data_IF_765102749097
#
_entry.id   IF_765102749097
#
_cell.length_a   1.000
_cell.length_b   1.000
_cell.length_c   1.000
_cell.angle_alpha   90.00
_cell.angle_beta   90.00
_cell.angle_gamma   90.00
#
_symmetry.space_group_name_H-M   'P 1'
#
loop_
_entity.id
_entity.type
_entity.pdbx_description
1 polymer ?
#
# COMPACT_ATOMS: atom_id res chain seq x y z
N UNK A 1 15.38 -2.84 21.46
CA UNK A 1 15.46 -3.32 20.20
C UNK A 1 14.07 -2.11 19.98
N UNK A 2 14.63 -1.63 19.36
CA UNK A 2 14.00 -0.39 18.35
C UNK A 2 12.48 -0.53 17.69
N UNK A 3 11.44 -0.09 18.25
CA UNK A 3 10.24 -0.63 18.25
C UNK A 3 9.63 0.23 16.52
N UNK A 4 9.78 -0.28 14.99
CA UNK A 4 9.45 0.54 13.83
C UNK A 4 8.18 0.43 13.50
N UNK A 5 7.33 1.51 13.50
CA UNK A 5 6.39 1.82 12.62
C UNK A 5 6.81 1.94 11.28
N UNK A 6 5.71 1.46 10.29
CA UNK A 6 6.10 1.55 9.12
C UNK A 6 4.89 1.74 8.15
N UNK A 7 5.04 2.76 7.33
CA UNK A 7 4.36 3.11 6.41
C UNK A 7 4.01 2.41 4.75
N UNK A 8 3.47 1.64 4.55
CA UNK A 8 3.28 1.11 2.86
C UNK A 8 2.15 2.67 2.23
N UNK A 9 3.20 2.86 1.52
CA UNK A 9 1.93 3.91 0.80
C UNK A 9 2.08 3.20 -0.56
N UNK A 10 0.73 3.75 -0.98
CA UNK A 10 -0.06 3.15 -2.08
C UNK A 10 1.16 3.51 -3.53
N UNK A 11 1.85 2.62 -4.51
CA UNK A 11 2.31 3.18 -5.46
C UNK A 11 2.21 2.34 -6.71
N UNK A 12 1.01 1.82 -6.88
CA UNK A 12 1.12 0.43 -8.00
C UNK A 12 2.30 -0.75 -7.83
N UNK A 13 3.23 -0.80 -9.02
CA UNK A 13 4.05 -1.98 -8.89
C UNK A 13 5.59 -1.20 -8.37
N UNK A 14 5.78 0.01 -7.93
CA UNK A 14 6.89 0.75 -7.27
C UNK A 14 6.40 0.24 -5.94
N UNK A 15 5.54 -0.40 -5.20
CA UNK A 15 5.29 -0.60 -4.26
C UNK A 15 6.26 -2.54 -3.69
N UNK A 16 6.72 -2.46 -4.43
CA UNK A 16 7.46 -4.17 -4.76
C UNK A 16 8.99 -3.33 -4.27
N UNK A 17 9.20 -2.37 -4.40
CA UNK A 17 10.50 -1.31 -3.51
C UNK A 17 10.05 -1.46 -2.31
N UNK A 18 9.13 -1.13 -1.77
CA UNK A 18 8.58 -1.65 0.23
C UNK A 18 8.24 -2.60 0.53
N UNK A 19 8.33 -3.60 -0.29
CA UNK A 19 8.66 -5.30 0.36
C UNK A 19 9.79 -5.80 -0.14
N UNK A 20 10.90 -5.02 -0.96
CA UNK A 20 12.21 -5.34 -0.46
C UNK A 20 12.27 -4.73 0.87
N UNK A 21 12.23 -3.71 1.22
CA UNK A 21 12.66 -2.89 2.50
C UNK A 21 11.97 -3.90 3.35
N UNK A 22 10.63 -4.35 3.67
CA UNK A 22 10.52 -5.04 4.17
C UNK A 22 11.56 -6.69 4.75
N UNK A 23 11.19 -7.03 3.57
CA UNK A 23 12.07 -8.48 4.29
C UNK A 23 13.47 -7.96 4.19
N UNK A 24 13.90 -6.90 3.72
CA UNK A 24 15.42 -6.35 4.27
C UNK A 24 15.43 -6.62 6.06
N UNK A 25 14.15 -5.86 6.23
CA UNK A 25 13.86 -5.62 8.02
C UNK A 25 13.35 -6.88 8.82
N UNK A 26 12.93 -7.98 8.28
CA UNK A 26 12.89 -8.77 8.76
C UNK A 26 14.18 -9.63 9.05
N UNK A 27 15.12 -10.29 7.74
CA UNK A 27 15.94 -10.77 7.52
C UNK A 27 17.24 -10.29 8.76
N UNK A 28 16.88 -8.87 8.73
CA UNK A 28 18.04 -8.45 10.05
C UNK A 28 17.26 -8.39 11.20
N UNK A 29 16.36 -8.92 11.55
CA UNK A 29 15.77 -8.89 13.02
C UNK A 29 15.02 -7.39 13.81
N UNK A 30 14.62 -6.78 12.59
CA UNK A 30 14.33 -5.53 12.44
C UNK A 30 12.99 -5.29 13.58
N UNK A 31 12.55 -4.96 14.52
CA UNK A 31 11.03 -4.90 15.34
C UNK A 31 9.94 -3.98 14.51
N UNK A 32 9.24 -4.51 12.98
CA UNK A 32 8.00 -3.88 13.17
C UNK A 32 7.04 -4.17 14.04
N UNK A 33 6.38 -2.99 14.32
CA UNK A 33 5.56 -3.45 15.86
C UNK A 33 3.93 -3.19 15.24
N UNK A 34 4.20 -2.04 14.14
CA UNK A 34 2.71 -1.39 13.67
C UNK A 34 2.98 -0.95 12.00
N UNK A 35 1.90 -1.34 11.12
CA UNK A 35 2.17 -1.27 9.66
C UNK A 35 0.85 -0.21 9.23
N UNK A 36 0.97 0.86 8.82
CA UNK A 36 -0.02 1.41 8.09
C UNK A 36 0.17 1.23 6.92
N UNK A 37 -0.85 1.50 5.91
CA UNK A 37 -0.77 0.56 4.23
C UNK A 37 -2.26 1.68 3.53
N UNK A 38 -2.13 1.53 2.50
CA UNK A 38 -2.93 1.99 1.62
C UNK A 38 -2.57 1.35 0.14
N UNK A 39 -3.64 1.31 -0.34
CA UNK A 39 -3.60 0.71 -2.23
C UNK A 39 -2.87 -0.53 -2.31
N UNK A 40 -2.00 -0.56 -3.36
CA UNK A 40 -1.02 -1.33 -3.65
C UNK A 40 0.05 -2.09 -2.25
N UNK A 41 0.02 -0.63 -1.77
CA UNK A 41 0.74 -1.25 0.17
C UNK A 41 -0.06 -2.51 0.81
N UNK A 42 -0.81 -2.45 0.96
CA UNK A 42 -1.73 -3.57 1.50
C UNK A 42 -1.74 -4.84 0.85
N UNK A 43 -1.37 -4.74 -0.12
CA UNK A 43 -0.59 -6.31 -1.17
C UNK A 43 0.94 -6.48 -0.78
N UNK A 44 1.06 -5.74 -0.83
CA UNK A 44 2.60 -5.98 0.17
C UNK A 44 2.62 -6.21 1.42
N UNK A 45 2.00 -5.80 2.09
CA UNK A 45 1.79 -6.30 3.72
C UNK A 45 0.88 -7.73 4.25
N UNK A 46 0.34 -7.55 3.40
CA UNK A 46 -0.31 -8.64 3.34
C UNK A 46 0.25 -10.04 2.73
N UNK A 47 1.17 -9.86 1.78
CA UNK A 47 1.86 -11.08 1.54
C UNK A 47 3.41 -11.52 2.40
N UNK A 48 4.28 -9.78 2.96
CA UNK A 48 4.87 -9.83 4.20
C UNK A 48 4.13 -10.22 5.37
N UNK A 49 2.76 -10.88 5.70
CA UNK A 49 2.35 -11.29 6.63
C UNK A 49 2.26 -12.73 6.44
N UNK A 50 2.04 -12.97 5.65
CA UNK A 50 1.76 -14.54 4.79
C UNK A 50 3.06 -15.20 4.87
N UNK A 51 4.29 -14.55 4.75
CA UNK A 51 5.53 -15.09 4.19
C UNK A 51 5.94 -16.05 5.65
N UNK A 52 6.51 -17.21 5.12
CA UNK A 52 7.34 -18.08 6.66
C UNK A 52 8.86 -17.64 6.07
N UNK A 53 9.40 -16.90 6.74
CA UNK A 53 10.62 -16.31 6.34
C UNK A 53 12.10 -18.12 6.73
N UNK A 54 11.18 -18.54 7.58
CA UNK A 54 12.11 -19.48 8.28
C UNK A 54 12.08 -20.61 6.91
N UNK A 55 10.97 -21.05 6.17
CA UNK A 55 11.04 -21.96 5.30
C UNK A 55 10.80 -21.36 3.86
N UNK A 56 11.23 -20.22 3.44
CA UNK A 56 10.62 -19.51 2.21
C UNK A 56 11.72 -18.60 1.84
N UNK A 57 12.51 -18.64 0.86
CA UNK A 57 13.19 -17.41 0.63
C UNK A 57 12.84 -15.90 0.37
N UNK A 58 11.46 -15.97 -0.03
CA UNK A 58 11.08 -15.38 -0.31
C UNK A 58 9.67 -14.80 -0.35
N UNK A 59 8.76 -14.02 -0.41
CA UNK A 59 7.51 -13.65 0.07
C UNK A 59 6.61 -14.16 -0.98
N UNK A 60 4.96 -15.35 -0.87
CA UNK A 60 4.79 -15.97 -1.61
C UNK A 60 4.63 -15.42 -3.51
N UNK A 61 3.91 -14.10 -3.04
CA UNK A 61 3.46 -13.18 -4.14
C UNK A 61 4.46 -12.87 -5.18
N UNK A 62 5.61 -12.37 -4.71
CA UNK A 62 6.92 -12.21 -5.31
C UNK A 62 7.55 -13.28 -6.10
N UNK A 63 7.10 -14.47 -5.18
CA UNK A 63 8.07 -15.97 -5.86
C UNK A 63 6.92 -16.07 -7.03
N UNK A 64 5.53 -15.52 -7.17
CA UNK A 64 5.32 -16.05 -8.13
C UNK A 64 5.18 -15.33 -9.00
N UNK A 65 5.10 -13.66 -9.21
CA UNK A 65 5.72 -12.87 -10.11
C UNK A 65 6.69 -12.58 -10.94
N UNK A 66 7.63 -12.84 -10.21
CA UNK A 66 9.26 -13.26 -10.79
C UNK A 66 9.25 -14.67 -11.51
N UNK A 67 7.80 -15.46 -11.74
CA UNK A 67 8.41 -16.48 -12.81
C UNK A 67 7.10 -16.54 -13.87
N UNK A 68 6.14 -15.01 -13.89
CA UNK A 68 5.13 -14.62 -14.50
C UNK A 68 5.74 -14.39 -16.14
N UNK A 69 5.39 -14.30 -17.14
CA UNK A 69 5.81 -13.56 -18.55
C UNK A 69 4.75 -12.75 -18.81
N UNK A 70 5.29 -11.53 -19.56
CA UNK A 70 4.60 -10.46 -19.91
C UNK A 70 2.77 -10.70 -20.31
N UNK A 71 2.89 -11.81 -21.27
CA UNK A 71 1.69 -12.07 -21.24
C UNK A 71 0.39 -12.67 -20.68
N UNK A 72 0.87 -12.47 -18.90
CA UNK A 72 0.31 -13.09 -17.86
C UNK A 72 -0.63 -11.65 -16.90
N UNK A 73 0.04 -10.23 -17.36
CA UNK A 73 -0.27 -9.04 -16.88
C UNK A 73 -1.58 -8.98 -16.84
N UNK A 74 -2.47 -9.19 -17.66
CA UNK A 74 -3.89 -9.13 -17.66
C UNK A 74 -4.46 -10.22 -16.94
N UNK A 75 -3.87 -11.75 -16.83
CA UNK A 75 -4.28 -12.46 -15.76
C UNK A 75 -3.12 -12.00 -14.76
N UNK A 76 -2.44 -11.74 -14.32
CA UNK A 76 -2.03 -11.00 -13.07
C UNK A 76 -3.34 -10.45 -12.38
N UNK A 77 -3.47 -9.40 -13.36
CA UNK A 77 -4.31 -8.53 -12.22
C UNK A 77 -5.95 -9.31 -12.49
N UNK A 78 -5.98 -9.94 -13.04
CA UNK A 78 -8.05 -10.63 -13.76
C UNK A 78 -7.23 -11.65 -12.14
N UNK A 79 -6.43 -12.49 -12.07
CA UNK A 79 -6.42 -13.86 -11.36
C UNK A 79 -5.75 -12.87 -9.52
N UNK A 80 -5.23 -12.01 -9.63
CA UNK A 80 -4.35 -11.25 -8.54
C UNK A 80 -5.96 -10.78 -7.86
N UNK A 81 -7.14 -10.39 -8.58
CA UNK A 81 -8.22 -9.61 -7.82
C UNK A 81 -9.56 -9.93 -8.31
N UNK A 82 -9.33 -11.26 -9.32
CA UNK A 82 -10.12 -12.06 -9.52
C UNK A 82 -11.48 -10.71 -10.69
N UNK A 83 -10.47 -10.15 -11.44
CA UNK A 83 -11.40 -9.25 -12.04
C UNK A 83 -11.96 -10.06 -13.36
N UNK A 84 -12.84 -9.74 -13.16
CA UNK A 84 -14.02 -10.20 -14.61
C UNK A 84 -14.55 -8.82 -15.44
N UNK A 85 -13.76 -8.26 -16.66
CA UNK A 85 -14.22 -7.63 -17.63
C UNK A 85 -15.75 -7.36 -17.60
N UNK A 86 -16.79 -6.25 -17.48
CA UNK A 86 -17.91 -5.88 -17.75
C UNK A 86 -17.82 -5.99 -19.56
N UNK A 87 -18.62 -6.72 -20.33
CA UNK A 87 -18.58 -6.52 -21.42
C UNK A 87 -19.82 -5.64 -21.92
N UNK A 88 -20.30 -5.05 -20.99
CA UNK A 88 -21.18 -4.02 -21.90
C UNK A 88 -20.50 -2.44 -20.31
N UNK A 89 -20.17 -1.45 -20.48
CA UNK A 89 -20.27 -0.07 -19.32
C UNK A 89 -21.79 0.07 -19.44
N UNK A 90 -22.87 -1.16 -18.54
CA UNK A 90 -23.96 -0.42 -18.10
C UNK A 90 -23.74 0.43 -17.09
N UNK A 91 -22.69 1.17 -16.23
CA UNK A 91 -22.46 1.28 -14.90
C UNK A 91 -21.24 2.76 -14.71
N UNK A 92 -20.76 2.90 -13.63
CA UNK A 92 -20.19 3.53 -13.37
C UNK A 92 -18.53 3.24 -13.13
N UNK A 93 -18.21 1.85 -13.72
CA UNK A 93 -16.86 0.86 -13.61
C UNK A 93 -16.87 0.21 -14.45
N UNK A 94 -15.75 -0.43 -14.88
CA UNK A 94 -14.60 -0.74 -16.15
C UNK A 94 -15.09 -2.06 -15.71
N UNK A 95 -15.04 -2.82 -14.30
CA UNK A 95 -14.53 -3.91 -13.67
C UNK A 95 -14.96 -4.76 -12.64
N UNK A 96 -15.58 -5.72 -12.26
CA UNK A 96 -15.48 -5.92 -11.22
C UNK A 96 -15.00 -6.92 -10.25
N UNK A 97 -14.84 -6.62 -9.12
CA UNK A 97 -13.98 -7.73 -8.56
C UNK A 97 -14.85 -8.51 -8.08
N UNK A 98 -14.06 -10.16 -7.92
CA UNK A 98 -14.51 -11.58 -7.22
C UNK A 98 -13.96 -11.66 -5.95
N UNK A 99 -14.51 -11.42 -5.38
CA UNK A 99 -14.03 -11.57 -3.47
C UNK A 99 -13.36 -12.78 -2.99
N UNK A 100 -14.20 -14.09 -3.74
CA UNK A 100 -13.33 -15.62 -3.64
C UNK A 100 -12.09 -15.80 -4.41
N UNK A 101 -12.43 -15.06 -5.58
CA UNK A 101 -11.23 -15.49 -6.37
C UNK A 101 -9.61 -14.21 -6.10
N UNK A 102 -10.00 -13.52 -5.12
CA UNK A 102 -9.02 -12.25 -4.57
C UNK A 102 -8.48 -13.11 -3.39
N UNK A 103 -9.56 -13.66 -2.14
CA UNK A 103 -8.78 -14.68 -1.50
C UNK A 103 -8.32 -15.57 -1.63
N UNK A 104 -8.39 -15.98 -3.02
CA UNK A 104 -7.68 -17.50 -2.89
C UNK A 104 -6.39 -17.03 -3.68
N UNK A 105 -5.79 -15.59 -4.58
CA UNK A 105 -5.08 -15.13 -4.80
C UNK A 105 -4.13 -14.79 -3.90
N UNK A 106 -5.01 -14.36 -2.58
CA UNK A 106 -4.01 -14.13 -1.26
C UNK A 106 -3.63 -15.33 -0.71
N UNK A 107 -4.00 -16.15 -1.01
CA UNK A 107 -3.71 -17.63 -0.07
C UNK A 107 -4.62 -18.02 0.95
N UNK A 108 -5.56 -17.36 1.03
CA UNK A 108 -6.31 -17.03 2.36
C UNK A 108 -7.16 -18.33 2.53
N UNK A 109 -7.14 -19.28 1.37
CA UNK A 109 -7.78 -20.44 1.47
C UNK A 109 -7.39 -21.61 1.95
N UNK A 110 -5.79 -21.38 2.52
CA UNK A 110 -4.48 -22.25 2.99
C UNK A 110 -4.92 -22.68 4.51
N UNK A 111 -5.07 -23.09 5.19
CA UNK A 111 -5.03 -23.14 6.67
C UNK A 111 -3.95 -22.61 7.51
N UNK A 112 -2.80 -23.27 6.65
CA UNK A 112 -1.34 -23.00 7.24
C UNK A 112 -0.88 -21.15 7.19
N UNK A 113 -1.64 -20.77 5.82
CA UNK A 113 -1.16 -19.18 5.53
C UNK A 113 -2.15 -18.18 6.67
N UNK A 114 -3.27 -18.79 6.79
CA UNK A 114 -4.25 -18.35 7.70
C UNK A 114 -3.47 -18.51 9.07
N UNK A 115 -2.98 -19.59 10.05
CA UNK A 115 -2.41 -19.46 10.96
C UNK A 115 -1.45 -18.49 11.12
N UNK A 116 -0.40 -18.79 10.33
CA UNK A 116 0.85 -17.62 10.11
C UNK A 116 0.31 -16.45 10.32
N UNK A 117 -0.91 -15.79 9.23
CA UNK A 117 -1.20 -14.95 9.59
C UNK A 117 -1.62 -14.09 10.83
N UNK A 118 -2.17 -14.98 11.72
CA UNK A 118 -2.91 -15.12 12.75
C UNK A 118 -1.64 -14.50 13.80
N UNK A 119 -0.34 -15.52 13.53
CA UNK A 119 0.68 -15.35 14.24
C UNK A 119 1.19 -14.13 14.18
N UNK A 120 1.70 -13.65 12.90
CA UNK A 120 1.89 -12.56 12.53
C UNK A 120 1.33 -11.14 13.10
N UNK A 121 -0.14 -11.38 13.17
CA UNK A 121 -0.90 -9.91 13.76
C UNK A 121 -0.99 -10.08 15.52
N UNK A 122 -0.39 -10.96 16.02
CA UNK A 122 -0.25 -10.66 17.15
C UNK A 122 0.79 -10.38 17.89
N UNK A 123 1.91 -9.66 16.65
CA UNK A 123 3.31 -9.16 16.76
C UNK A 123 2.98 -7.82 16.13
N UNK A 124 2.30 -7.50 15.15
CA UNK A 124 2.36 -6.61 14.56
C UNK A 124 1.07 -6.41 14.51
N UNK A 125 0.71 -4.66 14.65
CA UNK A 125 -0.61 -4.38 14.27
C UNK A 125 -0.92 -4.08 12.65
N UNK A 126 -1.92 -4.08 11.92
CA UNK A 126 -1.94 -3.77 10.67
C UNK A 126 -3.48 -2.84 10.43
N UNK A 127 -2.71 -1.58 10.06
CA UNK A 127 -4.07 -0.46 9.25
C UNK A 127 -4.49 -0.49 8.11
N UNK A 128 -5.46 -1.12 7.65
CA UNK A 128 -5.68 -0.64 6.29
C UNK A 128 -6.33 0.84 5.71
N UNK A 129 -5.86 1.69 5.09
CA UNK A 129 -6.36 3.09 5.13
C UNK A 129 -7.50 2.95 3.60
N UNK A 130 -8.58 3.56 3.63
CA UNK A 130 -9.65 3.70 2.88
C UNK A 130 -10.40 4.98 2.70
N UNK A 131 -10.65 5.78 1.86
CA UNK A 131 -11.49 6.37 1.78
C UNK A 131 -13.16 6.62 1.61
N UNK A 132 -13.70 6.44 2.28
CA UNK A 132 -15.69 6.67 2.60
C UNK A 132 -15.72 7.87 2.01
N UNK A 133 -16.39 7.43 1.01
CA UNK A 133 -17.00 8.73 0.05
C UNK A 133 -18.28 9.23 0.60
N UNK A 134 -19.11 8.02 1.06
CA UNK A 134 -20.19 8.50 1.85
C UNK A 134 -20.22 9.91 2.77
N UNK A 135 -19.45 9.77 3.73
CA UNK A 135 -18.73 10.53 5.08
C UNK A 135 -17.55 11.63 4.58
N UNK A 136 -17.24 11.65 3.17
CA UNK A 136 -15.77 11.96 2.53
C UNK A 136 -14.90 12.12 3.19
N UNK A 137 -14.47 11.36 4.52
CA UNK A 137 -13.33 11.42 5.18
C UNK A 137 -12.19 9.90 4.95
N UNK A 138 -10.90 10.16 5.40
CA UNK A 138 -10.39 9.19 5.34
C UNK A 138 -10.64 8.47 6.65
N UNK A 139 -10.78 6.21 6.93
CA UNK A 139 -10.80 5.79 7.31
C UNK A 139 -10.05 4.82 7.56
N UNK A 140 -9.65 4.01 8.53
CA UNK A 140 -8.76 3.21 8.96
C UNK A 140 -9.41 2.21 9.60
N UNK A 141 -9.45 0.74 9.12
CA UNK A 141 -9.46 -0.60 9.34
C UNK A 141 -8.36 -1.43 10.34
N UNK A 142 -8.52 -1.52 11.57
CA UNK A 142 -7.78 -2.40 11.81
C UNK A 142 -7.91 -3.90 11.88
N UNK A 143 -6.85 -4.39 11.19
CA UNK A 143 -7.11 -5.69 11.17
C UNK A 143 -7.15 -6.59 11.80
N UNK A 144 -6.25 -6.49 13.10
CA UNK A 144 -6.00 -7.18 14.24
C UNK A 144 -7.17 -7.38 15.06
N UNK A 145 -8.08 -6.59 14.81
CA UNK A 145 -9.75 -6.27 15.17
C UNK A 145 -10.88 -7.43 14.51
N UNK A 146 -10.55 -6.69 13.34
CA UNK A 146 -11.17 -7.91 12.11
C UNK A 146 -11.06 -9.18 12.03
N UNK A 147 -9.75 -9.57 12.15
CA UNK A 147 -9.05 -10.78 12.32
C UNK A 147 -9.11 -12.08 13.49
N UNK A 148 -9.91 -11.09 14.54
CA UNK A 148 -9.33 -12.30 15.76
C UNK A 148 -9.79 -13.31 16.26
N UNK A 149 -10.80 -13.76 15.04
CA UNK A 149 -10.64 -15.48 15.19
C UNK A 149 -10.12 -15.70 14.07
N UNK A 150 -10.04 -15.45 13.13
CA UNK A 150 -9.28 -15.65 11.69
C UNK A 150 -10.58 -16.96 11.18
N UNK A 151 -11.80 -16.61 11.46
CA UNK A 151 -12.87 -17.56 11.15
C UNK A 151 -13.16 -17.24 9.74
N UNK A 152 -14.23 -17.71 9.20
CA UNK A 152 -14.88 -17.25 7.68
C UNK A 152 -15.44 -16.19 7.79
N UNK A 153 -16.27 -15.53 8.65
CA UNK A 153 -16.86 -14.85 9.17
C UNK A 153 -16.03 -13.31 9.53
N UNK A 154 -15.08 -13.48 9.82
CA UNK A 154 -13.97 -12.44 9.57
C UNK A 154 -13.41 -12.02 8.64
N UNK A 155 -13.24 -13.24 8.01
CA UNK A 155 -12.30 -13.36 6.78
C UNK A 155 -13.13 -12.45 5.88
N UNK A 156 -14.27 -12.64 5.92
CA UNK A 156 -15.27 -12.27 4.72
C UNK A 156 -15.32 -10.68 5.01
N UNK A 157 -15.32 -9.94 6.34
CA UNK A 157 -14.98 -8.71 6.63
C UNK A 157 -13.62 -8.11 6.41
N UNK A 158 -12.80 -8.88 6.62
CA UNK A 158 -11.55 -8.54 6.22
C UNK A 158 -11.62 -8.25 4.66
N UNK A 159 -11.65 -8.92 3.62
CA UNK A 159 -11.67 -9.01 2.57
C UNK A 159 -12.33 -7.28 1.75
N UNK A 160 -13.52 -7.10 2.82
CA UNK A 160 -14.20 -5.92 2.58
C UNK A 160 -13.32 -4.75 2.59
N UNK A 161 -12.47 -5.23 4.02
CA UNK A 161 -11.66 -3.91 4.37
C UNK A 161 -9.76 -3.70 3.07
N UNK A 162 -10.17 -5.22 3.21
CA UNK A 162 -8.75 -5.17 2.09
C UNK A 162 -9.51 -4.70 0.82
N UNK A 163 -10.48 -5.09 -0.04
CA UNK A 163 -10.91 -4.17 -0.86
C UNK A 163 -10.97 -2.98 -1.24
N UNK A 164 -11.58 -2.25 -0.18
CA UNK A 164 -11.95 -0.74 0.16
C UNK A 164 -10.85 -0.37 0.04
N UNK A 165 -9.69 -0.94 0.69
CA UNK A 165 -8.42 -0.18 0.66
C UNK A 165 -7.51 -0.17 -0.33
N UNK A 166 -7.93 -0.73 -2.20
CA UNK A 166 -7.00 -0.83 -2.89
C UNK A 166 -8.21 -0.66 -4.19
N UNK A 167 -9.51 -0.98 -4.29
CA UNK A 167 -10.51 -0.25 -5.04
C UNK A 167 -10.59 1.06 -5.96
N UNK A 168 -9.82 1.47 -7.13
CA UNK A 168 -9.74 2.44 -7.69
C UNK A 168 -10.94 2.66 -8.65
N UNK A 169 -11.50 3.85 -8.27
CA UNK A 169 -12.47 4.49 -9.28
C UNK A 169 -12.37 4.95 -10.86
N UNK A 170 -12.19 5.41 -12.02
CA UNK A 170 -13.26 4.53 -11.89
C UNK A 170 -13.29 2.81 -12.69
N UNK A 171 -12.46 2.65 -12.34
CA UNK A 171 -11.89 1.00 -12.92
C UNK A 171 -12.89 0.39 -12.13
N UNK A 172 -13.00 0.43 -10.70
CA UNK A 172 -13.65 -0.85 -10.04
C UNK A 172 -15.13 0.37 -9.44
N UNK A 173 -16.17 -1.02 -9.15
CA UNK A 173 -17.20 -0.62 -8.36
C UNK A 173 -16.72 -0.05 -6.89
N UNK A 174 -17.14 0.59 -6.06
CA UNK A 174 -16.91 1.26 -4.75
C UNK A 174 -17.46 -0.11 -3.43
N UNK A 175 -16.89 -0.19 -3.03
CA UNK A 175 -17.14 -1.53 -1.83
C UNK A 175 -17.99 -0.96 -0.36
N UNK A 176 -19.33 -1.80 -0.29
CA UNK A 176 -20.21 -0.92 0.71
C UNK A 176 -19.49 -2.28 2.01
N UNK A 177 -19.59 -1.51 2.79
CA UNK A 177 -19.36 -1.93 4.37
C UNK A 177 -20.07 -0.65 4.97
N UNK A 178 -20.71 -1.19 5.65
CA UNK A 178 -21.83 -1.16 6.92
C UNK A 178 -22.70 0.31 6.06
N UNK A 179 -23.41 -0.30 4.90
CA UNK A 179 -24.19 0.96 4.51
C UNK A 179 -23.14 2.34 3.65
N UNK A 180 -22.27 2.60 3.98
CA UNK A 180 -21.54 3.76 3.46
C UNK A 180 -20.19 2.51 2.38
N UNK A 181 -20.17 3.65 1.42
CA UNK A 181 -19.33 3.32 0.38
C UNK A 181 -17.84 3.68 0.88
N UNK A 182 -16.60 2.78 0.30
CA UNK A 182 -15.60 3.19 0.10
C UNK A 182 -15.12 3.10 -1.18
N UNK A 183 -13.63 3.72 -1.45
CA UNK A 183 -12.43 3.51 -2.48
C UNK A 183 -11.12 4.09 -1.84
N UNK A 184 -9.65 3.25 -2.44
CA UNK A 184 -8.43 3.04 -2.00
C UNK A 184 -8.25 4.58 -1.21
N UNK A 185 -7.48 4.33 -0.44
CA UNK A 185 -6.92 5.45 1.18
C UNK A 185 -6.72 6.52 -0.04
N UNK A 186 -5.69 6.07 -0.94
CA UNK A 186 -4.95 7.09 -1.86
C UNK A 186 -5.47 8.64 -2.29
N UNK A 187 -7.01 8.37 -2.55
CA UNK A 187 -7.31 9.74 -2.49
C UNK A 187 -7.35 10.78 -1.17
N UNK A 188 -7.60 10.61 -0.28
CA UNK A 188 -7.39 11.23 0.92
C UNK A 188 -6.32 11.29 1.70
N UNK A 189 -5.43 10.17 1.86
CA UNK A 189 -4.29 9.76 2.59
C UNK A 189 -3.49 8.53 1.95
N UNK A 190 -2.67 9.21 1.08
CA UNK A 190 -1.51 7.69 0.46
C UNK A 190 -0.67 7.55 1.38
N UNK A 191 -0.45 7.92 2.57
CA UNK A 191 0.50 7.94 3.49
C UNK A 191 0.72 7.89 4.97
N UNK A 192 -0.37 6.66 5.57
CA UNK A 192 -0.99 7.48 6.33
C UNK A 192 -0.28 7.10 7.64
N UNK A 193 0.60 8.16 8.08
CA UNK A 193 1.64 8.79 9.10
C UNK A 193 0.80 8.41 10.41
N UNK A 194 -0.09 8.86 10.23
CA UNK A 194 -0.94 9.19 11.27
C UNK A 194 -1.21 8.67 12.59
N UNK A 195 -1.74 7.54 12.09
CA UNK A 195 -2.07 6.14 13.05
C UNK A 195 -0.76 5.79 13.68
N UNK A 196 0.17 5.90 13.33
CA UNK A 196 1.44 5.89 13.68
C UNK A 196 2.19 6.64 14.61
N UNK A 197 2.28 7.98 14.34
CA UNK A 197 2.44 8.95 15.87
C UNK A 197 1.47 9.10 16.65
N UNK A 198 0.10 8.27 16.64
CA UNK A 198 -0.83 8.25 17.50
C UNK A 198 -0.44 6.74 18.56
N UNK A 199 0.27 5.59 18.20
CA UNK A 199 0.87 5.06 18.73
C UNK A 199 2.10 5.21 19.96
N UNK A 200 1.82 4.84 21.27
CA UNK A 200 2.84 4.96 21.63
C UNK A 200 3.47 3.69 21.85
N UNK A 201 3.42 2.28 21.47
CA UNK A 201 4.63 1.14 20.73
C UNK A 201 5.24 1.58 19.46
N UNK A 202 5.41 2.58 19.57
CA UNK A 202 6.25 2.95 18.27
C UNK A 202 7.32 3.84 18.50
N UNK A 203 8.55 3.38 18.56
CA UNK A 203 9.83 4.13 18.88
C UNK A 203 9.80 5.42 17.46
N UNK A 204 10.17 4.33 16.30
CA UNK A 204 10.67 5.39 14.92
C UNK A 204 9.65 5.06 14.12
N UNK A 205 9.63 6.12 12.80
CA UNK A 205 8.73 5.66 11.92
C UNK A 205 9.49 5.47 10.39
N UNK A 206 9.01 4.60 9.34
CA UNK A 206 9.59 4.34 8.54
C UNK A 206 8.67 4.20 7.39
N UNK A 207 8.74 5.68 6.28
CA UNK A 207 7.74 6.04 5.43
C UNK A 207 8.21 5.52 4.35
N UNK A 208 7.73 5.26 2.41
CA UNK A 208 8.38 4.79 1.91
C UNK A 208 7.70 5.85 1.16
N UNK A 209 7.97 6.71 0.23
CA UNK A 209 7.80 7.73 -0.41
C UNK A 209 7.96 7.93 -2.15
N UNK A 210 6.65 7.56 -2.70
CA UNK A 210 6.69 7.09 -4.41
C UNK A 210 6.58 8.47 -4.98
N UNK A 211 6.53 9.63 -4.05
CA UNK A 211 5.92 11.06 -4.64
C UNK A 211 7.42 11.29 -5.57
N UNK A 212 6.81 11.40 -6.98
CA UNK A 212 8.34 11.88 -7.75
C UNK A 212 8.02 13.41 -7.78
N UNK A 213 8.79 14.18 -7.51
CA UNK A 213 8.85 15.69 -7.21
C UNK A 213 9.49 16.46 -8.67
N UNK A 214 9.98 15.95 -9.57
CA UNK A 214 10.67 15.54 -11.23
C UNK A 214 9.76 15.35 -11.86
N UNK A 215 8.28 16.27 -11.93
CA UNK A 215 7.74 15.89 -12.76
C UNK A 215 7.26 16.77 -13.96
N UNK A 216 8.56 17.39 -14.27
CA UNK A 216 8.92 18.09 -15.69
C UNK A 216 9.04 16.98 -16.66
N UNK A 217 9.63 15.79 -16.56
CA UNK A 217 9.89 14.81 -17.55
C UNK A 217 8.43 14.17 -17.72
N UNK A 218 8.16 13.52 -16.92
CA UNK A 218 6.51 12.62 -17.15
C UNK A 218 5.55 13.50 -18.42
N UNK A 219 5.46 14.74 -18.26
CA UNK A 219 4.78 15.08 -18.90
C UNK A 219 5.12 15.81 -20.54
N UNK A 220 6.09 16.09 -20.15
CA UNK A 220 6.61 16.48 -21.72
C UNK A 220 6.85 15.31 -22.67
N UNK A 221 6.97 14.17 -21.85
CA UNK A 221 7.13 12.66 -22.99
C UNK A 221 5.34 11.73 -22.85
N UNK A 222 4.66 12.68 -21.75
CA UNK A 222 2.98 12.08 -22.22
C UNK A 222 2.81 13.03 -23.22
N UNK A 223 2.88 14.26 -23.46
CA UNK A 223 2.60 15.37 -24.82
C UNK A 223 3.22 15.06 -25.98
N UNK A 224 3.99 14.25 -25.45
CA UNK A 224 5.43 14.06 -26.85
C UNK A 224 4.70 12.68 -27.40
N UNK A 225 4.48 12.02 -26.72
CA UNK A 225 3.88 10.56 -27.52
C UNK A 225 2.81 10.85 -28.36
N UNK A 226 2.78 10.86 -29.24
CA UNK A 226 1.73 10.49 -30.36
C UNK A 226 1.26 9.55 -30.60
N UNK A 227 0.00 8.78 -29.75
CA UNK A 227 -0.30 7.99 -29.83
C UNK A 227 -1.96 7.76 -30.44
N UNK A 228 -1.63 7.03 -31.30
CA UNK A 228 -2.91 7.30 -32.33
C UNK A 228 -4.11 6.53 -31.25
N UNK A 229 -4.22 5.87 -30.77
CA UNK A 229 -5.19 4.95 -29.88
C UNK A 229 -5.85 6.14 -28.55
N UNK A 230 -6.85 7.03 -28.88
CA UNK A 230 -7.74 7.99 -28.42
C UNK A 230 -8.00 7.33 -26.64
N UNK A 231 -8.32 5.82 -26.52
CA UNK A 231 -8.45 5.65 -25.59
C UNK A 231 -7.84 5.12 -24.35
N UNK A 232 -6.15 4.76 -25.00
CA UNK A 232 -4.82 4.95 -23.80
C UNK A 232 -4.28 6.14 -23.38
N UNK A 233 -4.78 7.04 -24.20
CA UNK A 233 -4.13 8.59 -24.09
C UNK A 233 -4.98 8.92 -22.67
N UNK A 234 -5.96 8.80 -23.05
CA UNK A 234 -6.98 9.10 -21.60
C UNK A 234 -7.12 8.26 -20.29
N UNK A 235 -6.54 6.76 -20.31
CA UNK A 235 -5.92 5.78 -19.17
C UNK A 235 -4.83 6.67 -18.93
N UNK A 236 -3.87 6.89 -19.68
CA UNK A 236 -2.44 7.34 -19.27
C UNK A 236 -2.33 9.05 -18.45
N UNK A 237 -3.65 9.27 -19.10
CA UNK A 237 -4.28 10.86 -18.82
C UNK A 237 -4.33 10.73 -17.14
N UNK A 238 -5.45 10.19 -16.87
CA UNK A 238 -6.12 9.45 -15.61
C UNK A 238 -5.30 8.99 -14.48
N UNK A 239 -4.00 7.81 -15.26
CA UNK A 239 -3.71 7.81 -14.48
C UNK A 239 -2.34 9.17 -13.70
N UNK A 240 -1.80 9.71 -14.33
CA UNK A 240 -1.27 11.11 -14.49
C UNK A 240 -2.24 11.62 -13.47
N UNK A 241 -3.17 12.45 -13.80
CA UNK A 241 -3.83 13.15 -12.58
C UNK A 241 -3.86 12.19 -11.53
N UNK A 242 -4.43 10.76 -11.42
CA UNK A 242 -4.35 10.26 -10.19
C UNK A 242 -2.80 10.44 -9.82
N UNK A 243 -1.69 10.20 -10.06
CA UNK A 243 0.04 10.61 -9.56
C UNK A 243 -0.28 11.79 -8.47
N UNK A 244 -0.57 12.77 -9.68
CA UNK A 244 -0.33 14.30 -8.85
C UNK A 244 -1.48 14.61 -7.71
N UNK A 245 -2.59 13.75 -7.91
CA UNK A 245 -3.66 14.20 -6.82
C UNK A 245 -3.00 13.15 -5.46
N UNK A 246 -2.33 12.10 -5.57
CA UNK A 246 -1.91 11.58 -4.66
C UNK A 246 -0.66 11.72 -4.51
N UNK A 247 0.36 12.65 -4.76
CA UNK A 247 1.38 13.53 -4.21
C UNK A 247 1.36 14.80 -3.68
N UNK A 248 0.66 15.18 -4.03
CA UNK A 248 0.38 16.83 -3.20
C UNK A 248 -0.13 16.69 -1.74
N UNK A 249 -0.80 15.80 -1.42
CA UNK A 249 -1.33 15.43 0.02
C UNK A 249 -0.21 15.17 0.61
N UNK A 250 0.56 13.58 -0.11
CA UNK A 250 2.18 13.33 0.63
C UNK A 250 3.05 14.43 1.07
N UNK A 251 3.10 15.10 0.36
CA UNK A 251 4.05 16.39 0.37
C UNK A 251 3.97 17.19 1.84
N UNK A 252 2.30 17.87 1.91
CA UNK A 252 1.79 18.17 3.00
C UNK A 252 2.11 17.54 4.18
N UNK A 253 1.42 16.16 4.14
CA UNK A 253 2.03 15.02 5.72
C UNK A 253 3.02 15.00 5.71
N UNK A 254 4.24 14.71 5.40
CA UNK A 254 5.31 14.83 5.60
C UNK A 254 6.16 16.14 5.78
N UNK A 255 5.83 17.13 5.19
CA UNK A 255 5.40 18.28 5.86
C UNK A 255 5.08 18.86 7.42
N UNK A 256 3.89 18.35 7.53
CA UNK A 256 3.26 18.65 9.12
C UNK A 256 4.41 17.25 9.70
N UNK A 257 4.29 16.34 9.60
CA UNK A 257 5.02 15.27 10.54
C UNK A 257 5.97 16.04 10.99
N UNK A 258 6.90 16.87 10.17
CA UNK A 258 8.14 17.09 10.58
C UNK A 258 8.43 18.43 11.28
N UNK A 259 7.17 19.35 10.99
CA UNK A 259 7.09 20.68 11.91
C UNK A 259 6.15 20.14 13.55
N UNK A 260 5.44 18.89 13.64
CA UNK A 260 4.88 18.38 14.60
C UNK A 260 6.21 18.01 15.52
N UNK A 261 7.20 17.21 15.11
CA UNK A 261 8.52 16.33 15.81
C UNK A 261 9.54 17.95 16.14
N UNK A 262 9.46 19.10 15.48
CA UNK A 262 10.20 19.94 15.94
C UNK A 262 9.60 21.01 16.72
N UNK A 263 7.80 21.30 16.92
CA UNK A 263 7.33 21.76 17.88
C UNK A 263 7.86 21.06 18.96
N UNK A 264 7.42 19.49 19.51
CA UNK A 264 7.98 18.78 20.11
C UNK A 264 8.97 19.11 20.78
N UNK A 265 10.49 18.72 19.75
CA UNK A 265 11.89 19.31 19.75
C UNK A 265 11.89 20.56 20.62
N UNK A 266 11.27 21.55 20.22
CA UNK A 266 11.67 23.28 20.83
C UNK A 266 10.83 23.20 22.10
N UNK A 267 9.77 22.52 22.47
CA UNK A 267 9.07 22.86 24.12
C UNK A 267 9.46 21.91 24.75
N UNK A 268 10.43 20.77 24.35
CA UNK A 268 10.86 19.54 25.26
C UNK A 268 10.45 18.62 25.88
N UNK A 269 8.75 18.18 25.09
CA UNK A 269 7.75 17.59 25.14
C UNK A 269 8.22 16.19 24.27
N UNK A 270 7.79 14.89 25.24
CA UNK A 270 7.88 13.67 24.14
C UNK A 270 6.26 13.45 23.39
N UNK A 271 5.25 14.48 24.08
CA UNK A 271 4.54 14.04 23.25
C UNK A 271 2.90 15.49 23.22
N UNK A 272 2.43 15.74 22.52
CA UNK A 272 1.05 16.66 22.76
C UNK A 272 -0.28 15.89 22.47
N UNK A 273 -0.83 16.92 22.74
CA UNK A 273 -2.53 16.42 22.70
C UNK A 273 -2.98 17.63 21.14
N UNK A 274 -3.45 16.92 20.74
CA UNK A 274 -3.99 17.74 19.21
C UNK A 274 -5.11 17.17 18.61
N UNK A 275 -6.28 18.10 18.88
CA UNK A 275 -7.07 17.99 18.39
C UNK A 275 -8.02 16.60 18.82
N UNK A 276 -7.83 16.50 20.07
CA UNK A 276 -8.24 15.15 20.88
C UNK A 276 -7.81 14.12 20.76
N UNK A 277 -6.64 14.08 20.16
CA UNK A 277 -5.64 12.77 19.47
C UNK A 277 -4.55 13.17 20.03
N UNK A 278 -3.50 11.84 20.89
CA UNK A 278 -1.95 12.13 21.51
C UNK A 278 -0.93 12.24 20.44
N UNK A 279 0.05 12.80 20.32
CA UNK A 279 0.97 12.54 19.02
C UNK A 279 1.96 12.30 19.55
N UNK A 280 3.08 11.20 19.09
CA UNK A 280 4.46 11.68 20.10
C UNK A 280 5.39 11.96 19.29
N UNK A 281 6.54 12.38 19.57
CA UNK A 281 7.83 12.66 18.93
C UNK A 281 8.05 11.58 18.64
N UNK A 282 8.62 11.25 17.41
CA UNK A 282 9.30 10.38 16.96
C UNK A 282 10.24 10.58 15.60
N UNK A 283 11.31 9.90 15.10
CA UNK A 283 12.31 10.02 14.54
C UNK A 283 11.31 9.85 13.17
N UNK A 284 11.71 10.24 11.90
CA UNK A 284 11.01 10.01 10.51
C UNK A 284 11.78 9.82 9.35
N UNK A 285 12.41 8.14 9.26
CA UNK A 285 13.01 7.70 7.66
C UNK A 285 11.99 7.45 6.64
N UNK A 286 13.00 8.39 6.00
CA UNK A 286 12.08 8.31 4.40
C UNK A 286 12.41 7.88 3.70
N UNK A 287 12.55 6.72 3.26
CA UNK A 287 12.95 6.29 1.55
C UNK A 287 12.31 6.43 0.28
N UNK A 288 13.19 6.88 -0.23
CA UNK A 288 12.57 7.97 -1.64
C UNK A 288 13.59 6.87 -2.92
N UNK A 289 12.77 5.99 -3.32
CA UNK A 289 13.45 5.15 -4.61
C UNK A 289 14.07 6.18 -6.01
N UNK A 290 14.74 6.22 -6.10
CA UNK A 290 15.93 7.04 -7.13
C UNK A 290 15.11 6.37 -7.97
N UNK A 291 15.07 6.98 -9.59
CA UNK A 291 14.88 6.84 -10.64
C UNK A 291 13.39 5.97 -10.81
N UNK A 292 12.69 6.54 -10.27
CA UNK A 292 10.87 6.21 -10.48
C UNK A 292 10.72 5.34 -11.94
N UNK A 293 10.43 4.72 -12.10
CA UNK A 293 9.78 4.63 -13.26
C UNK A 293 8.12 5.03 -13.48
N UNK A 294 7.49 5.68 -14.66
CA UNK A 294 6.18 6.19 -14.46
C UNK A 294 5.59 4.65 -14.18
N UNK A 295 4.39 4.58 -13.15
CA UNK A 295 3.48 3.81 -13.28
C UNK A 295 3.25 3.38 -14.33
N UNK A 296 2.78 3.47 -15.48
CA UNK A 296 2.48 3.08 -17.00
C UNK A 296 3.44 2.55 -17.54
N UNK A 297 4.89 2.60 -16.80
CA UNK A 297 6.08 1.91 -18.11
C UNK A 297 6.09 0.12 -16.71
N UNK A 298 5.79 0.80 -15.68
CA UNK A 298 6.12 -0.28 -14.86
C UNK A 298 5.19 -1.73 -15.14
N UNK A 299 3.73 -1.01 -15.84
CA UNK A 299 2.52 -1.84 -15.85
C UNK A 299 3.33 -2.83 -17.46
N UNK A 300 4.22 -2.65 -17.92
CA UNK A 300 4.68 -2.93 -19.48
C UNK A 300 6.05 -4.07 -19.15
N UNK A 301 6.64 -3.88 -17.78
CA UNK A 301 7.56 -4.63 -17.36
C UNK A 301 8.13 -5.25 -16.78
N UNK A 302 7.64 -6.76 -16.52
CA UNK A 302 7.94 -7.44 -15.47
C UNK A 302 9.28 -7.40 -14.46
N UNK A 303 10.50 -7.06 -15.74
CA UNK A 303 12.13 -6.69 -14.90
C UNK A 303 11.99 -5.63 -13.52
N UNK A 304 10.60 -5.19 -13.90
CA UNK A 304 11.07 -3.47 -12.86
C UNK A 304 9.95 -3.65 -11.59
N UNK A 305 9.60 -4.89 -11.76
CA UNK A 305 9.61 -5.74 -9.81
C UNK A 305 10.69 -5.78 -9.28
N UNK A 306 11.39 -6.58 -9.70
CA UNK A 306 12.59 -7.28 -9.70
C UNK A 306 13.47 -6.08 -9.10
N UNK A 307 13.49 -5.25 -9.87
CA UNK A 307 14.60 -4.02 -9.77
C UNK A 307 14.24 -3.37 -8.59
N UNK A 308 12.57 -2.70 -8.51
CA UNK A 308 12.16 -2.16 -7.50
C UNK A 308 12.41 -2.99 -6.16
N UNK A 309 12.45 -4.47 -6.08
CA UNK A 309 12.34 -4.98 -4.61
C UNK A 309 13.69 -4.48 -4.29
N UNK A 310 15.13 -5.19 -5.69
CA UNK A 310 16.45 -5.20 -5.02
C UNK A 310 16.86 -3.70 -4.66
N UNK A 311 15.78 -2.67 -5.35
CA UNK A 311 16.24 -1.23 -4.99
C UNK A 311 16.04 -1.39 -3.34
N UNK A 312 15.09 -1.74 -2.98
CA UNK A 312 14.10 -1.51 -1.95
C UNK A 312 15.42 -2.26 -0.78
N UNK A 313 15.71 -3.66 -1.40
CA UNK A 313 16.47 -4.33 -0.31
C UNK A 313 17.99 -3.03 0.26
N UNK A 314 18.51 -2.73 -1.05
CA UNK A 314 19.72 -2.33 -1.32
C UNK A 314 19.92 -1.07 -0.25
N UNK A 315 18.49 -0.19 -0.61
CA UNK A 315 18.42 0.96 0.26
C UNK A 315 17.89 0.92 1.79
N UNK A 316 17.60 -0.18 1.81
CA UNK A 316 17.25 -0.80 3.51
C UNK A 316 18.50 -0.64 4.40
N UNK A 317 19.59 -1.56 3.37
CA UNK A 317 20.75 -1.69 3.72
C UNK A 317 21.87 -0.41 3.91
N UNK A 318 21.40 0.42 3.45
CA UNK A 318 22.38 1.59 3.59
C UNK A 318 21.62 2.02 4.37
N UNK A 319 20.49 2.49 4.66
CA UNK A 319 19.82 2.85 5.95
C UNK A 319 19.88 2.28 7.55
N UNK A 320 19.81 1.18 7.55
CA UNK A 320 19.92 0.45 8.72
C UNK A 320 21.29 -0.67 8.90
N UNK A 321 21.62 -0.60 8.12
CA UNK A 321 22.57 -2.13 8.04
C UNK A 321 23.89 -1.47 8.82
#
# INVERSE_FOLDING_TARGET
>A
MTRYGFVASGGGYRSFYTEGVLVWLKRHGQSVVHIASTSSGNNIVIDYLLWDWQQEELPPVLTRTVRLNVTDIFHIFSNFLGLRPQLLPTGTHLFSVDKDSCRKSLLLDDSDRRQLLAEHLAEVRWDIRATNLTRRAARSFNVNEILHSVDEASLDRFMDAFLAGITTIPYFKAITIDGDYYIEGGYLDNTPLRTLFEDDQVDEIIAVDFTDYDYHRDLDQLYRSKSFILPFNSIDTHLLVSDLQLTLPNAHIFTQAALVNEMLAVLGQASAEIGGKRYYRKPLHILRPKDLASMTISLKDSSAQKRYFELGLQEAAARFG
#
